data_IF_466039579013
#
_entry.id   IF_466039579013
#
_cell.length_a   1.000
_cell.length_b   1.000
_cell.length_c   1.000
_cell.angle_alpha   90.00
_cell.angle_beta   90.00
_cell.angle_gamma   90.00
#
_symmetry.space_group_name_H-M   'P 1'
#
loop_
_entity.id
_entity.type
_entity.pdbx_description
1 polymer ?
#
# COMPACT_ATOMS: atom_id res chain seq x y z
N UNK A 1 -4.87 -37.22 -15.61
CA UNK A 1 -5.44 -35.94 -15.34
C UNK A 1 -6.51 -35.05 -16.04
N UNK A 2 -7.22 -34.44 -15.95
CA UNK A 2 -8.30 -33.66 -16.48
C UNK A 2 -7.52 -32.31 -17.36
N UNK A 3 -8.16 -32.35 -18.45
CA UNK A 3 -7.21 -30.89 -19.05
C UNK A 3 -7.59 -29.87 -18.94
N UNK A 4 -6.68 -29.15 -18.54
CA UNK A 4 -7.49 -27.82 -17.83
C UNK A 4 -6.41 -26.12 -18.51
N UNK A 5 -6.52 -25.23 -18.29
CA UNK A 5 -5.84 -23.81 -18.46
C UNK A 5 -5.55 -23.09 -17.01
N UNK A 6 -4.51 -22.63 -16.77
CA UNK A 6 -4.19 -21.82 -15.52
C UNK A 6 -4.08 -20.82 -15.76
N UNK A 7 -4.87 -20.34 -14.90
CA UNK A 7 -4.83 -18.59 -15.19
C UNK A 7 -4.63 -17.82 -13.46
N UNK A 8 -3.37 -17.13 -13.63
CA UNK A 8 -2.48 -16.64 -12.03
C UNK A 8 -1.50 -14.86 -12.88
N UNK A 9 -0.99 -14.90 -11.71
CA UNK A 9 -0.14 -13.47 -11.98
C UNK A 9 0.70 -13.22 -12.59
N UNK A 10 1.00 -14.45 -12.90
CA UNK A 10 2.44 -14.98 -13.60
C UNK A 10 1.91 -15.20 -15.40
N UNK A 11 0.84 -15.15 -15.73
CA UNK A 11 -0.01 -15.44 -16.82
C UNK A 11 -0.55 -14.52 -17.20
N UNK A 12 -0.68 -13.30 -17.16
CA UNK A 12 -1.59 -12.31 -17.41
C UNK A 12 -1.76 -12.60 -18.44
N UNK A 13 -0.40 -12.03 -19.72
CA UNK A 13 -0.36 -12.25 -20.84
C UNK A 13 -1.54 -12.97 -22.03
N UNK A 14 -2.06 -14.20 -21.43
CA UNK A 14 -2.38 -15.10 -22.07
C UNK A 14 -4.23 -14.90 -21.44
N UNK A 15 -4.03 -14.03 -20.39
CA UNK A 15 -5.51 -13.94 -19.88
C UNK A 15 -6.64 -14.06 -20.52
N UNK A 16 -6.58 -12.64 -21.18
CA UNK A 16 -8.14 -12.92 -22.38
C UNK A 16 -7.96 -14.02 -23.27
N UNK A 17 -7.14 -14.80 -23.59
CA UNK A 17 -7.06 -15.84 -24.53
C UNK A 17 -7.76 -16.66 -23.71
N UNK A 18 -7.47 -17.00 -22.48
CA UNK A 18 -8.00 -18.41 -21.83
C UNK A 18 -9.30 -17.53 -21.27
N UNK A 19 -9.88 -16.77 -20.48
CA UNK A 19 -11.17 -16.31 -20.31
C UNK A 19 -11.91 -16.52 -21.28
N UNK A 20 -11.46 -15.85 -22.43
CA UNK A 20 -12.90 -15.71 -23.87
C UNK A 20 -12.62 -17.64 -24.05
N UNK A 21 -12.05 -18.50 -23.77
CA UNK A 21 -12.50 -20.40 -23.95
C UNK A 21 -12.59 -20.42 -22.92
N UNK A 22 -12.89 -20.04 -21.23
CA UNK A 22 -13.54 -20.53 -20.21
C UNK A 22 -14.95 -21.13 -20.43
N UNK A 23 -15.64 -20.15 -20.98
CA UNK A 23 -17.03 -21.04 -21.21
C UNK A 23 -17.53 -21.74 -22.47
N UNK A 24 -16.22 -22.31 -23.03
CA UNK A 24 -16.66 -23.50 -23.73
C UNK A 24 -16.77 -24.82 -22.88
N UNK A 25 -17.61 -25.55 -23.78
CA UNK A 25 -18.42 -26.71 -23.08
C UNK A 25 -17.10 -27.78 -22.64
N UNK A 26 -16.64 -28.29 -21.60
CA UNK A 26 -15.60 -29.09 -21.45
C UNK A 26 -14.23 -28.71 -20.77
N UNK A 27 -14.32 -27.25 -21.06
CA UNK A 27 -13.34 -26.08 -20.65
C UNK A 27 -13.23 -26.23 -19.34
N UNK A 28 -11.86 -26.51 -18.52
CA UNK A 28 -11.56 -26.15 -17.12
C UNK A 28 -10.35 -25.76 -17.29
N UNK A 29 -11.07 -24.21 -16.60
CA UNK A 29 -9.95 -23.58 -15.65
C UNK A 29 -9.74 -22.88 -14.40
N UNK A 30 -8.44 -23.41 -14.16
CA UNK A 30 -8.07 -23.24 -12.70
C UNK A 30 -7.64 -21.70 -12.50
N UNK A 31 -8.17 -20.92 -12.09
CA UNK A 31 -7.91 -19.78 -11.48
C UNK A 31 -7.79 -19.09 -10.17
N UNK A 32 -6.93 -17.96 -9.88
CA UNK A 32 -6.72 -17.41 -8.52
C UNK A 32 -8.10 -16.85 -8.74
N UNK A 33 -8.54 -16.17 -7.20
CA UNK A 33 -9.70 -15.49 -6.80
C UNK A 33 -9.43 -14.21 -7.64
N UNK A 34 -8.33 -13.46 -8.03
CA UNK A 34 -8.63 -12.13 -8.48
C UNK A 34 -8.31 -12.42 -10.25
N UNK A 35 -7.99 -13.38 -10.81
CA UNK A 35 -8.42 -13.51 -12.28
C UNK A 35 -9.26 -13.12 -12.79
N UNK A 36 -9.12 -12.75 -13.69
CA UNK A 36 -10.26 -12.53 -14.60
C UNK A 36 -11.41 -11.43 -14.41
N UNK A 37 -10.70 -10.66 -13.62
CA UNK A 37 -11.45 -9.39 -12.58
C UNK A 37 -12.02 -8.01 -13.74
N UNK A 38 -13.13 -7.54 -13.95
CA UNK A 38 -14.25 -7.59 -15.03
C UNK A 38 -13.86 -7.51 -16.37
N UNK A 39 -13.83 -8.85 -16.42
CA UNK A 39 -14.08 -9.95 -17.69
C UNK A 39 -15.02 -10.81 -17.65
N UNK A 40 -16.33 -10.63 -18.44
CA UNK A 40 -17.61 -11.07 -18.94
C UNK A 40 -16.75 -12.75 -19.28
N UNK A 41 -17.58 -14.06 -19.56
CA UNK A 41 -16.91 -14.97 -19.61
C UNK A 41 -17.96 -15.20 -20.18
N UNK A 42 -18.46 -15.68 -21.49
CA UNK A 42 -19.51 -15.53 -22.96
C UNK A 42 -19.41 -17.75 -23.02
N UNK A 43 -20.63 -18.02 -22.66
CA UNK A 43 -21.24 -19.15 -22.98
C UNK A 43 -20.85 -19.41 -24.50
N UNK A 44 -20.16 -20.56 -24.73
CA UNK A 44 -20.05 -20.99 -25.95
C UNK A 44 -18.20 -20.57 -26.34
N UNK A 45 -17.47 -20.38 -25.73
CA UNK A 45 -15.92 -19.59 -25.85
C UNK A 45 -16.15 -18.67 -26.80
N UNK A 46 -15.28 -18.33 -27.68
CA UNK A 46 -14.86 -17.70 -29.03
C UNK A 46 -13.93 -18.35 -30.18
N UNK A 47 -14.76 -18.47 -30.81
CA UNK A 47 -15.60 -17.81 -31.63
C UNK A 47 -16.86 -18.21 -31.10
N UNK A 48 -17.96 -17.25 -30.41
CA UNK A 48 -18.83 -18.06 -29.95
C UNK A 48 -20.64 -18.16 -31.17
N UNK A 49 -20.75 -19.18 -31.41
CA UNK A 49 -22.27 -19.18 -31.98
C UNK A 49 -23.23 -19.70 -31.62
N UNK A 50 -24.24 -19.10 -31.79
CA UNK A 50 -25.70 -19.68 -30.72
C UNK A 50 -25.50 -20.72 -30.56
N UNK A 51 -25.91 -21.73 -31.51
CA UNK A 51 -25.58 -23.43 -31.13
C UNK A 51 -25.09 -23.61 -29.84
N UNK A 52 -23.47 -23.18 -29.96
CA UNK A 52 -22.76 -23.74 -28.97
C UNK A 52 -22.95 -23.05 -27.49
N UNK A 53 -23.36 -21.68 -27.31
CA UNK A 53 -24.23 -20.81 -26.26
C UNK A 53 -25.31 -21.84 -25.72
N UNK A 54 -26.23 -21.98 -26.44
CA UNK A 54 -27.57 -22.86 -26.08
C UNK A 54 -27.28 -24.32 -25.79
N UNK A 55 -25.87 -25.16 -26.08
CA UNK A 55 -25.93 -26.60 -25.48
C UNK A 55 -25.39 -25.95 -24.41
N UNK A 56 -24.25 -25.20 -24.10
CA UNK A 56 -23.45 -24.83 -22.64
C UNK A 56 -24.64 -24.48 -21.78
N UNK A 57 -25.78 -23.47 -22.37
CA UNK A 57 -27.04 -23.32 -21.84
C UNK A 57 -27.77 -24.31 -21.29
N UNK A 58 -28.47 -25.39 -21.87
CA UNK A 58 -29.04 -26.59 -21.68
C UNK A 58 -28.07 -27.65 -20.75
N UNK A 59 -27.18 -27.65 -20.89
CA UNK A 59 -25.83 -28.55 -19.59
C UNK A 59 -26.13 -27.28 -18.35
N UNK A 60 -26.68 -26.72 -18.02
CA UNK A 60 -26.60 -25.83 -17.22
C UNK A 60 -26.09 -24.55 -16.85
N UNK A 61 -25.13 -24.16 -17.67
CA UNK A 61 -24.56 -22.84 -17.94
C UNK A 61 -23.10 -23.07 -17.78
N UNK A 62 -22.54 -21.74 -16.95
CA UNK A 62 -20.81 -21.73 -16.09
C UNK A 62 -20.96 -22.62 -14.70
N UNK A 63 -20.72 -23.96 -14.52
CA UNK A 63 -20.08 -23.90 -13.05
C UNK A 63 -18.86 -23.69 -12.48
N UNK A 64 -18.68 -22.51 -11.71
CA UNK A 64 -18.30 -21.67 -10.40
C UNK A 64 -17.64 -22.88 -8.82
N UNK A 65 -16.70 -23.11 -9.36
CA UNK A 65 -16.16 -24.04 -8.22
C UNK A 65 -15.00 -23.08 -7.37
N UNK A 66 -15.66 -22.92 -5.84
CA UNK A 66 -14.45 -22.64 -4.99
C UNK A 66 -13.60 -23.54 -4.26
N UNK A 67 -12.50 -23.84 -4.40
CA UNK A 67 -12.05 -24.94 -3.43
C UNK A 67 -11.73 -24.03 -2.03
N UNK A 68 -11.94 -23.15 -1.60
CA UNK A 68 -11.62 -22.55 -0.19
C UNK A 68 -12.80 -21.19 -0.20
N UNK A 69 -13.07 -20.66 1.29
CA UNK A 69 -13.92 -19.48 1.59
C UNK A 69 -12.74 -18.52 1.68
N UNK A 70 -12.85 -17.14 0.76
CA UNK A 70 -12.07 -15.90 1.12
C UNK A 70 -12.59 -15.45 2.84
N UNK A 71 -11.71 -14.58 3.23
CA UNK A 71 -12.27 -13.56 4.42
C UNK A 71 -13.02 -12.60 4.34
N UNK A 72 -13.19 -12.57 2.59
CA UNK A 72 -14.45 -11.10 3.06
C UNK A 72 -15.50 -11.70 2.11
N UNK A 73 -16.41 -11.54 2.41
CA UNK A 73 -17.94 -12.48 1.95
C UNK A 73 -17.85 -11.65 0.26
N UNK A 74 -17.85 -10.43 0.11
CA UNK A 74 -17.70 -9.77 -1.16
C UNK A 74 -16.57 -10.52 -2.20
N UNK A 75 -15.71 -11.05 -1.98
CA UNK A 75 -15.00 -12.28 -2.96
C UNK A 75 -15.45 -12.77 -3.27
N UNK A 76 -15.90 -14.02 -2.25
CA UNK A 76 -16.69 -15.12 -2.21
C UNK A 76 -17.82 -14.75 -3.52
N UNK A 77 -19.13 -13.70 -3.21
CA UNK A 77 -19.93 -13.24 -4.10
C UNK A 77 -19.04 -13.08 -5.59
N UNK A 78 -17.58 -12.26 -5.66
CA UNK A 78 -17.47 -11.66 -7.14
C UNK A 78 -17.48 -13.35 -7.67
N UNK A 79 -16.71 -13.97 -7.05
CA UNK A 79 -16.43 -15.61 -7.54
C UNK A 79 -18.20 -16.02 -7.84
N UNK A 80 -19.15 -15.84 -7.17
CA UNK A 80 -20.13 -16.38 -7.61
C UNK A 80 -20.90 -15.70 -8.80
N UNK A 81 -20.45 -14.46 -8.47
CA UNK A 81 -20.89 -13.57 -9.35
C UNK A 81 -20.38 -13.95 -11.00
N UNK A 82 -19.51 -14.40 -11.29
CA UNK A 82 -18.81 -15.12 -12.55
C UNK A 82 -19.79 -15.80 -13.04
N UNK A 83 -20.75 -16.71 -12.71
CA UNK A 83 -21.81 -17.74 -13.23
C UNK A 83 -23.18 -17.27 -13.35
N UNK A 84 -24.47 -17.20 -14.01
CA UNK A 84 -25.13 -16.67 -14.15
C UNK A 84 -25.49 -15.65 -14.79
N UNK A 85 -24.26 -14.72 -15.49
CA UNK A 85 -24.33 -13.48 -15.81
C UNK A 85 -25.67 -12.98 -17.19
N UNK A 86 -25.99 -11.83 -17.03
CA UNK A 86 -27.22 -11.36 -18.05
C UNK A 86 -28.25 -12.38 -18.21
N UNK A 87 -28.97 -12.98 -17.22
CA UNK A 87 -29.84 -14.24 -17.24
C UNK A 87 -29.80 -15.56 -17.70
N UNK A 88 -28.14 -15.85 -17.91
CA UNK A 88 -27.85 -17.03 -18.43
C UNK A 88 -27.73 -18.05 -17.14
N UNK A 89 -28.33 -19.67 -17.56
CA UNK A 89 -28.09 -20.19 -16.11
C UNK A 89 -26.64 -20.19 -15.71
N UNK A 90 -26.28 -20.79 -14.53
CA UNK A 90 -25.13 -21.25 -13.95
C UNK A 90 -25.44 -21.68 -12.34
N UNK A 91 -24.23 -22.50 -12.49
CA UNK A 91 -24.21 -22.86 -10.66
C UNK A 91 -22.66 -22.74 -10.05
N UNK A 92 -23.01 -22.56 -8.76
CA UNK A 92 -22.05 -21.99 -7.79
C UNK A 92 -21.57 -23.00 -6.50
N UNK A 93 -20.78 -23.84 -6.04
CA UNK A 93 -20.71 -24.67 -5.05
C UNK A 93 -19.01 -24.16 -4.72
N UNK A 94 -19.50 -24.47 -3.18
CA UNK A 94 -17.79 -23.85 -2.27
C UNK A 94 -17.83 -25.46 -1.75
N UNK A 95 -16.27 -25.65 -1.83
CA UNK A 95 -15.58 -27.04 -0.87
C UNK A 95 -15.02 -26.05 -0.19
N UNK A 96 -15.11 -26.20 1.71
CA UNK A 96 -14.28 -26.10 2.64
C UNK A 96 -14.13 -27.34 3.47
N UNK A 97 -12.13 -27.32 3.68
CA UNK A 97 -11.99 -27.69 4.43
C UNK A 97 -11.68 -27.14 6.13
N UNK A 98 -11.84 -28.21 6.78
CA UNK A 98 -11.82 -27.61 8.68
C UNK A 98 -10.25 -27.13 8.88
N UNK A 99 -9.46 -27.48 8.17
CA UNK A 99 -7.61 -27.07 8.00
C UNK A 99 -7.74 -25.66 6.88
N UNK A 100 -8.56 -25.29 6.54
CA UNK A 100 -8.67 -23.77 5.70
C UNK A 100 -8.44 -22.78 6.97
N UNK A 101 -7.74 -21.88 6.51
CA UNK A 101 -7.37 -21.18 7.81
C UNK A 101 -8.80 -19.94 8.01
N UNK A 102 -9.42 -19.66 7.82
CA UNK A 102 -10.87 -19.23 8.01
C UNK A 102 -11.12 -20.35 9.24
N UNK A 103 -11.42 -21.56 9.04
CA UNK A 103 -11.91 -22.56 10.05
C UNK A 103 -11.24 -22.42 10.82
N UNK A 104 -9.34 -22.78 10.87
CA UNK A 104 -8.54 -23.13 11.89
C UNK A 104 -8.54 -21.71 12.70
N UNK A 105 -8.72 -20.39 12.19
CA UNK A 105 -8.86 -19.56 13.36
C UNK A 105 -10.61 -19.05 13.87
N UNK A 106 -11.34 -19.34 13.45
CA UNK A 106 -13.02 -18.96 13.85
C UNK A 106 -13.73 -20.13 14.44
N UNK A 107 -13.24 -21.02 13.83
CA UNK A 107 -14.28 -22.27 14.06
C UNK A 107 -13.79 -22.67 15.71
N UNK A 108 -15.07 -22.41 16.32
CA UNK A 108 -15.17 -22.73 18.14
C UNK A 108 -14.54 -24.27 17.85
N UNK A 109 -14.03 -24.37 19.51
CA UNK A 109 -13.47 -26.07 19.37
C UNK A 109 -15.00 -27.05 19.48
N UNK A 110 -15.78 -25.95 19.53
CA UNK A 110 -16.96 -26.92 19.86
C UNK A 110 -17.49 -27.41 18.74
N UNK A 111 -17.54 -26.66 17.27
CA UNK A 111 -17.49 -27.44 16.08
C UNK A 111 -16.68 -28.32 15.88
N UNK A 112 -15.22 -28.31 16.04
CA UNK A 112 -14.36 -29.71 16.32
C UNK A 112 -14.63 -30.73 17.11
N UNK A 113 -14.99 -30.14 18.35
CA UNK A 113 -15.27 -31.58 18.88
C UNK A 113 -16.24 -32.24 18.88
N UNK A 114 -17.79 -31.46 17.89
CA UNK A 114 -18.84 -31.97 17.40
C UNK A 114 -18.82 -33.24 16.14
N UNK A 115 -17.87 -32.56 15.64
CA UNK A 115 -17.32 -33.05 14.18
C UNK A 115 -16.84 -34.73 14.52
N UNK A 116 -15.65 -34.55 15.47
CA UNK A 116 -14.62 -36.11 15.85
C UNK A 116 -16.10 -36.83 16.54
N UNK A 117 -16.95 -36.23 17.09
CA UNK A 117 -17.66 -37.42 18.37
C UNK A 117 -19.01 -37.94 17.26
N UNK A 118 -19.16 -37.24 16.15
CA UNK A 118 -20.56 -37.94 15.00
C UNK A 118 -19.60 -39.14 14.28
N UNK A 119 -18.26 -39.50 14.13
CA UNK A 119 -17.37 -40.28 13.89
C UNK A 119 -17.74 -40.36 12.10
N UNK A 120 -17.65 -39.03 11.49
CA UNK A 120 -18.00 -39.01 10.05
C UNK A 120 -16.43 -39.29 9.49
N UNK A 121 -16.62 -39.93 8.18
CA UNK A 121 -15.35 -40.34 7.41
C UNK A 121 -15.01 -39.11 6.56
N UNK A 122 -13.58 -39.52 6.98
CA UNK A 122 -12.85 -37.71 6.53
C UNK A 122 -13.48 -37.46 4.53
N UNK A 123 -13.76 -38.45 3.95
CA UNK A 123 -14.12 -38.39 2.45
C UNK A 123 -15.41 -37.75 2.15
N UNK A 124 -16.16 -38.03 3.49
CA UNK A 124 -17.87 -37.68 2.80
C UNK A 124 -18.10 -36.13 3.29
N UNK A 125 -18.44 -35.04 1.92
CA UNK A 125 -19.08 -34.15 2.27
C UNK A 125 -20.68 -33.64 3.30
N UNK A 126 -19.60 -32.84 4.22
CA UNK A 126 -21.00 -32.61 5.23
C UNK A 126 -21.84 -31.10 4.87
N UNK A 127 -23.13 -31.70 4.43
CA UNK A 127 -23.98 -30.11 4.31
C UNK A 127 -24.82 -29.78 5.43
N UNK A 128 -24.36 -28.74 6.37
CA UNK A 128 -25.72 -28.69 7.07
C UNK A 128 -25.40 -26.98 7.44
N UNK A 129 -26.51 -26.61 7.42
CA UNK A 129 -27.21 -25.51 8.12
C UNK A 129 -25.99 -24.88 9.06
N UNK A 130 -26.00 -25.23 10.00
CA UNK A 130 -24.71 -25.16 11.22
C UNK A 130 -23.46 -24.37 10.98
N UNK A 131 -22.90 -25.44 9.75
CA UNK A 131 -21.62 -25.10 9.27
C UNK A 131 -21.74 -23.87 8.90
N UNK A 132 -22.39 -23.46 7.65
CA UNK A 132 -22.57 -22.67 6.71
C UNK A 132 -22.79 -21.18 7.77
N UNK A 133 -23.64 -21.41 8.79
CA UNK A 133 -24.12 -20.13 9.57
C UNK A 133 -22.57 -19.85 10.19
N UNK A 134 -22.18 -20.60 10.65
CA UNK A 134 -20.73 -20.36 11.38
C UNK A 134 -19.58 -20.03 10.88
N UNK A 135 -19.31 -20.58 9.32
CA UNK A 135 -18.90 -19.64 8.19
C UNK A 135 -18.76 -18.43 8.02
N UNK A 136 -19.86 -18.24 7.88
CA UNK A 136 -20.88 -16.62 7.45
C UNK A 136 -20.66 -15.80 8.87
N UNK A 137 -20.76 -15.92 10.09
CA UNK A 137 -20.56 -16.02 11.25
C UNK A 137 -18.99 -15.28 11.69
N UNK A 138 -18.06 -16.26 10.58
CA UNK A 138 -16.31 -16.14 11.21
C UNK A 138 -15.91 -15.05 10.09
N UNK A 139 -16.88 -14.76 9.30
CA UNK A 139 -16.54 -14.20 7.85
C UNK A 139 -16.41 -12.83 8.36
N UNK A 140 -18.10 -12.57 9.13
CA UNK A 140 -18.33 -11.31 9.20
C UNK A 140 -17.44 -10.91 10.91
N UNK A 141 -16.72 -11.60 11.86
CA UNK A 141 -15.86 -11.34 12.36
C UNK A 141 -14.66 -10.45 12.02
N UNK A 142 -14.18 -11.64 10.85
CA UNK A 142 -12.78 -10.67 10.65
C UNK A 142 -12.76 -9.19 9.50
N UNK A 143 -14.08 -9.58 9.05
CA UNK A 143 -14.77 -8.50 8.34
C UNK A 143 -14.80 -7.04 9.31
N UNK A 144 -15.25 -7.19 10.40
CA UNK A 144 -15.24 -6.32 11.10
C UNK A 144 -13.67 -5.88 11.91
N UNK A 145 -12.74 -7.14 12.24
CA UNK A 145 -11.60 -6.42 12.65
C UNK A 145 -10.61 -5.82 11.72
N UNK A 146 -10.86 -6.49 10.08
CA UNK A 146 -10.21 -5.91 9.32
C UNK A 146 -10.62 -3.94 9.10
N UNK A 147 -11.74 -3.67 9.81
CA UNK A 147 -12.72 -2.65 9.09
C UNK A 147 -12.30 -1.78 10.31
N UNK A 148 -12.17 -2.33 11.65
CA UNK A 148 -11.67 -2.23 12.70
C UNK A 148 -10.28 -1.42 12.62
N UNK A 149 -9.13 -2.32 12.16
CA UNK A 149 -7.97 -2.09 12.17
C UNK A 149 -7.69 -1.10 11.06
N UNK A 150 -8.39 -0.92 9.43
CA UNK A 150 -8.52 0.28 8.83
C UNK A 150 -8.94 1.42 9.09
N UNK A 151 -10.12 1.54 9.88
CA UNK A 151 -10.57 2.91 10.48
C UNK A 151 -9.30 3.64 11.71
N UNK A 152 -8.72 2.22 12.66
CA UNK A 152 -7.68 3.07 12.98
C UNK A 152 -6.26 3.79 12.58
N UNK A 153 -6.17 3.09 11.64
CA UNK A 153 -4.85 3.70 10.65
C UNK A 153 -5.47 4.91 9.88
N UNK A 154 -7.03 4.92 9.42
CA UNK A 154 -7.63 6.18 8.69
C UNK A 154 -7.39 7.64 10.47
N UNK A 155 -8.03 7.20 11.12
CA UNK A 155 -7.76 8.52 12.41
C UNK A 155 -6.47 8.94 12.32
N UNK A 156 -5.31 8.15 12.39
CA UNK A 156 -3.88 8.68 12.62
C UNK A 156 -3.78 9.57 11.42
N UNK A 157 -3.91 9.18 10.16
CA UNK A 157 -3.67 9.57 8.69
C UNK A 157 -4.31 10.82 8.59
N UNK A 158 -5.67 10.83 9.29
CA UNK A 158 -6.41 11.97 9.13
C UNK A 158 -5.90 13.45 9.74
N UNK A 159 -5.03 13.16 10.72
CA UNK A 159 -4.11 14.41 11.74
C UNK A 159 -3.36 14.72 10.62
N UNK A 160 -2.45 13.93 9.91
CA UNK A 160 -1.41 14.07 9.09
C UNK A 160 -1.97 14.88 7.70
N UNK A 161 -3.19 14.39 7.36
CA UNK A 161 -3.99 14.90 6.33
C UNK A 161 -4.56 16.17 6.14
N UNK A 162 -4.99 16.23 7.18
CA UNK A 162 -5.11 17.67 7.43
C UNK A 162 -4.01 18.84 7.68
N UNK A 163 -2.70 18.35 7.77
CA UNK A 163 -1.88 19.21 8.22
C UNK A 163 -1.56 19.32 6.79
N UNK A 164 -1.07 18.42 6.13
CA UNK A 164 -0.55 18.66 4.30
C UNK A 164 -1.72 19.06 3.96
N UNK A 165 -2.71 19.04 3.63
CA UNK A 165 -3.72 20.31 2.96
C UNK A 165 -3.57 21.71 3.12
N UNK A 166 -3.29 22.00 4.62
CA UNK A 166 -2.68 23.12 4.86
C UNK A 166 -1.63 23.74 4.08
N UNK A 167 -0.73 23.07 4.21
CA UNK A 167 0.48 23.27 3.65
C UNK A 167 0.98 23.30 1.88
N UNK A 168 0.23 22.51 1.83
CA UNK A 168 -0.38 22.44 0.25
C UNK A 168 -0.46 23.04 -0.18
N UNK A 169 -1.80 23.71 0.37
CA UNK A 169 -2.44 25.38 -0.30
C UNK A 169 -1.70 26.40 0.09
N UNK A 170 -1.21 26.23 0.88
CA UNK A 170 -0.05 27.45 1.08
C UNK A 170 0.92 27.53 -0.19
N UNK A 171 1.68 26.41 -0.47
CA UNK A 171 2.75 26.27 -1.23
C UNK A 171 2.08 26.33 -2.45
N UNK A 172 1.28 26.24 -2.48
CA UNK A 172 0.27 26.52 -4.11
C UNK A 172 -0.23 27.97 -4.33
N UNK A 173 -0.54 28.24 -3.21
CA UNK A 173 -0.43 29.69 -3.54
C UNK A 173 0.66 30.74 -3.50
N UNK A 174 1.37 30.01 -3.13
CA UNK A 174 2.59 30.97 -3.45
C UNK A 174 3.19 30.66 -5.04
N UNK A 175 2.96 29.51 -5.18
CA UNK A 175 3.84 28.97 -6.42
C UNK A 175 3.12 29.45 -7.61
N UNK A 176 1.85 29.75 -6.90
CA UNK A 176 1.08 30.48 -8.73
C UNK A 176 0.78 31.66 -8.11
N UNK A 177 0.62 32.15 -7.05
CA UNK A 177 0.00 33.95 -6.97
C UNK A 177 0.77 34.97 -7.20
N UNK A 178 1.84 34.10 -7.61
CA UNK A 178 3.20 35.25 -8.48
C UNK A 178 3.65 36.36 -6.97
N UNK A 179 4.13 37.99 -7.16
CA UNK A 179 4.26 38.85 -6.87
C UNK A 179 3.08 38.96 -5.72
N UNK A 180 2.26 38.98 -6.32
CA UNK A 180 0.63 39.15 -5.45
C UNK A 180 0.53 38.35 -3.95
N UNK A 181 1.08 37.43 -4.03
CA UNK A 181 0.82 36.62 -2.94
C UNK A 181 1.80 36.24 -2.31
N UNK A 182 3.54 36.52 -2.51
CA UNK A 182 4.46 36.87 -2.15
C UNK A 182 4.52 37.80 -1.19
N UNK A 183 4.05 39.34 -1.79
CA UNK A 183 3.84 40.53 -1.17
C UNK A 183 2.94 40.06 0.10
N UNK A 184 1.70 38.98 0.02
CA UNK A 184 0.71 38.97 1.03
C UNK A 184 1.47 38.25 2.84
N UNK A 185 2.18 36.92 1.85
CA UNK A 185 3.44 36.36 2.98
C UNK A 185 4.02 36.92 3.88
N UNK A 186 5.27 38.18 2.84
CA UNK A 186 5.72 38.77 3.60
C UNK A 186 4.98 39.83 4.89
N UNK A 187 3.85 40.44 4.29
CA UNK A 187 3.46 41.82 5.09
C UNK A 187 2.66 40.62 6.27
N UNK A 188 2.33 39.28 6.66
CA UNK A 188 1.77 38.44 7.06
C UNK A 188 2.97 38.79 8.20
N UNK A 189 3.97 38.09 7.99
CA UNK A 189 5.16 37.61 8.36
C UNK A 189 6.05 38.65 9.14
N UNK A 190 6.05 40.13 8.19
CA UNK A 190 6.45 41.36 9.13
C UNK A 190 5.67 42.24 10.03
N UNK A 191 4.45 41.44 10.34
CA UNK A 191 3.55 42.29 11.49
C UNK A 191 4.16 42.11 12.50
N UNK A 192 4.63 43.31 13.23
CA UNK A 192 5.08 43.64 14.54
C UNK A 192 6.64 43.57 14.45
N UNK A 193 7.11 43.23 13.38
CA UNK A 193 8.60 43.54 13.22
C UNK A 193 8.74 44.32 12.35
N UNK A 194 9.14 45.34 12.82
CA UNK A 194 9.08 47.10 11.87
C UNK A 194 10.85 46.80 11.53
N UNK A 195 11.52 46.04 12.00
CA UNK A 195 13.12 46.21 11.39
C UNK A 195 13.37 44.99 9.99
N UNK A 196 12.31 43.93 10.14
CA UNK A 196 12.18 43.41 8.94
C UNK A 196 11.53 43.96 8.11
N UNK A 197 10.29 44.64 8.37
CA UNK A 197 9.59 45.73 7.40
C UNK A 197 10.53 46.05 6.13
N UNK A 198 11.36 47.10 6.88
CA UNK A 198 12.71 47.81 6.65
C UNK A 198 13.32 47.18 5.23
N UNK A 199 14.25 46.07 6.30
CA UNK A 199 14.84 45.02 5.21
C UNK A 199 13.79 44.61 3.86
N UNK A 200 12.76 44.36 3.60
CA UNK A 200 12.42 43.93 3.13
C UNK A 200 12.00 44.77 2.00
N UNK A 201 11.86 46.33 1.94
CA UNK A 201 11.65 47.80 1.19
C UNK A 201 13.75 47.39 1.08
N UNK A 202 14.56 47.39 1.63
CA UNK A 202 15.86 47.98 1.05
C UNK A 202 15.96 46.70 0.09
N UNK A 203 15.93 45.52 0.41
CA UNK A 203 15.68 44.06 -0.75
C UNK A 203 15.14 44.32 -2.02
N UNK A 204 13.95 45.03 -1.92
CA UNK A 204 12.76 45.18 -2.95
C UNK A 204 13.58 46.36 -3.91
N UNK A 205 14.44 46.95 -3.71
CA UNK A 205 15.30 48.38 -4.09
C UNK A 205 16.60 48.03 -4.71
N UNK A 206 17.27 46.54 -3.97
CA UNK A 206 18.52 45.73 -4.55
C UNK A 206 18.40 44.99 -5.65
N UNK A 207 16.87 44.14 -5.33
CA UNK A 207 17.05 43.24 -6.61
C UNK A 207 16.08 43.78 -7.32
N UNK A 208 15.50 44.70 -7.70
CA UNK A 208 14.24 44.86 -8.26
C UNK A 208 13.32 43.81 -9.12
N UNK A 209 13.75 43.40 -10.46
CA UNK A 209 12.61 42.72 -10.92
C UNK A 209 13.53 41.05 -10.31
N UNK A 210 14.63 40.91 -10.00
CA UNK A 210 14.96 39.43 -9.45
C UNK A 210 14.11 39.18 -7.66
N UNK A 211 13.18 39.86 -7.21
CA UNK A 211 13.09 39.98 -5.90
C UNK A 211 12.17 38.69 -6.21
N UNK A 212 11.36 39.17 -6.29
CA UNK A 212 9.85 38.13 -6.27
C UNK A 212 10.38 36.80 -6.77
N UNK A 213 10.71 36.61 -8.04
CA UNK A 213 11.40 35.02 -8.05
C UNK A 213 12.35 34.25 -6.81
N UNK A 214 13.65 34.97 -6.22
CA UNK A 214 14.32 34.87 -5.73
C UNK A 214 13.53 34.76 -4.22
N UNK A 215 12.22 35.33 -3.92
CA UNK A 215 12.02 35.41 -2.37
C UNK A 215 11.09 34.10 -2.70
N UNK A 216 9.55 34.18 -3.64
CA UNK A 216 9.29 32.95 -3.97
C UNK A 216 10.35 31.28 -3.62
N UNK A 217 11.48 31.43 -4.30
CA UNK A 217 11.96 30.30 -4.21
C UNK A 217 12.53 30.23 -2.70
N UNK A 218 13.16 30.86 -1.92
CA UNK A 218 13.13 30.75 -0.43
C UNK A 218 12.47 30.15 0.01
N UNK A 219 11.24 30.38 0.05
CA UNK A 219 9.58 30.70 1.13
C UNK A 219 9.67 28.81 0.59
N UNK A 220 9.52 28.60 -0.86
CA UNK A 220 9.35 27.37 -1.23
C UNK A 220 10.35 26.29 -0.65
N UNK A 221 11.23 26.27 -1.38
CA UNK A 221 12.64 25.97 -0.09
C UNK A 221 12.09 25.72 0.93
N UNK A 222 12.02 26.56 2.03
CA UNK A 222 11.58 26.57 3.64
C UNK A 222 10.73 25.40 3.49
N UNK A 223 9.51 26.10 3.21
CA UNK A 223 8.54 25.46 2.93
C UNK A 223 8.62 23.58 2.80
N UNK A 224 9.16 23.21 1.85
CA UNK A 224 9.53 21.87 1.40
C UNK A 224 10.15 21.25 2.35
N UNK A 225 11.78 22.24 2.93
CA UNK A 225 12.54 21.43 4.00
C UNK A 225 11.84 21.05 5.23
N UNK A 226 11.47 21.91 6.09
CA UNK A 226 10.41 21.97 7.43
C UNK A 226 9.40 20.54 7.52
N UNK A 227 8.37 20.93 5.87
CA UNK A 227 7.55 20.12 6.40
C UNK A 227 8.33 18.14 5.79
N UNK A 228 8.99 18.20 4.93
CA UNK A 228 9.96 16.92 5.15
C UNK A 228 10.28 16.68 6.41
N UNK A 229 10.94 17.33 7.49
CA UNK A 229 11.49 17.00 9.15
C UNK A 229 10.15 16.92 9.32
N UNK A 230 9.13 17.48 9.39
CA UNK A 230 7.81 17.18 10.22
C UNK A 230 7.19 16.08 9.86
N UNK A 231 7.20 15.62 8.43
CA UNK A 231 6.75 14.06 7.82
C UNK A 231 7.15 12.76 9.05
N UNK A 232 8.84 13.43 9.16
CA UNK A 232 9.44 11.82 9.89
C UNK A 232 9.24 12.09 11.44
N UNK A 233 9.42 13.63 11.83
CA UNK A 233 9.14 13.83 13.02
C UNK A 233 7.78 12.91 13.71
N UNK A 234 6.47 13.38 13.13
CA UNK A 234 5.05 12.53 12.74
C UNK A 234 5.25 11.12 12.59
N UNK A 235 6.08 10.28 12.11
CA UNK A 235 6.33 9.17 12.05
C UNK A 235 6.86 8.38 13.10
N UNK A 236 7.71 9.46 13.76
CA UNK A 236 8.20 8.77 14.74
C UNK A 236 7.90 8.71 15.72
N UNK A 237 6.45 10.09 16.29
CA UNK A 237 5.69 10.30 17.36
C UNK A 237 4.62 9.08 16.61
N UNK A 238 3.96 8.57 15.83
CA UNK A 238 3.14 7.56 15.76
C UNK A 238 3.43 6.51 16.45
N UNK A 239 4.51 5.79 16.23
CA UNK A 239 5.38 4.96 16.59
C UNK A 239 5.31 4.72 18.76
N UNK A 240 5.59 6.06 19.05
CA UNK A 240 5.98 6.66 20.47
C UNK A 240 4.94 6.12 20.78
N UNK A 241 3.82 7.23 20.72
CA UNK A 241 2.32 7.19 21.09
C UNK A 241 1.94 5.98 21.58
N UNK A 242 2.16 4.68 21.01
CA UNK A 242 1.30 3.61 21.47
C UNK A 242 1.91 2.90 22.53
N UNK A 243 3.24 3.18 22.94
CA UNK A 243 4.14 2.77 24.18
C UNK A 243 3.33 3.58 25.78
N UNK A 244 2.76 4.86 25.34
CA UNK A 244 2.06 5.53 26.11
C UNK A 244 0.99 5.26 26.64
N UNK A 245 0.37 4.21 26.16
CA UNK A 245 -0.94 3.20 26.25
C UNK A 245 -1.06 2.85 28.04
N UNK A 246 0.50 2.85 28.11
CA UNK A 246 0.55 2.00 29.73
C UNK A 246 0.32 2.64 30.65
N UNK A 247 0.21 3.84 30.05
CA UNK A 247 -0.34 4.64 31.26
C UNK A 247 -1.86 5.30 31.25
N UNK A 248 -2.63 4.66 30.97
CA UNK A 248 -4.10 4.54 30.68
C UNK A 248 -4.38 6.01 29.37
N UNK A 249 -3.38 6.37 28.53
CA UNK A 249 -3.89 7.53 27.75
C UNK A 249 -4.65 6.46 26.74
N UNK A 250 -5.29 7.58 25.93
CA UNK A 250 -5.88 7.51 24.87
C UNK A 250 -4.36 7.12 23.70
N UNK A 251 -3.87 6.57 23.10
CA UNK A 251 -2.63 6.82 22.05
C UNK A 251 -3.32 7.64 21.07
N UNK A 252 -4.43 7.79 20.43
CA UNK A 252 -5.00 8.76 19.20
C UNK A 252 -5.00 10.30 19.66
N UNK A 253 -5.55 10.10 20.97
CA UNK A 253 -5.50 11.76 21.69
C UNK A 253 -4.40 12.54 21.40
N UNK A 254 -3.51 11.68 22.31
CA UNK A 254 -2.19 12.21 22.66
C UNK A 254 -1.43 12.48 21.08
N UNK A 255 -1.35 11.61 19.93
CA UNK A 255 -1.23 11.69 18.90
C UNK A 255 -1.68 13.20 18.19
N UNK A 256 -2.79 13.09 18.59
CA UNK A 256 -4.09 14.56 18.30
C UNK A 256 -3.28 15.88 18.83
N UNK A 257 -2.54 15.57 20.10
CA UNK A 257 -2.50 16.45 20.92
C UNK A 257 -0.90 17.16 20.38
N UNK A 258 -0.29 15.86 20.69
CA UNK A 258 1.47 16.21 20.41
C UNK A 258 1.69 16.64 19.06
N UNK A 259 0.81 15.93 17.88
CA UNK A 259 0.70 16.43 16.44
C UNK A 259 0.43 18.19 15.98
N UNK A 260 -0.14 18.57 16.38
CA UNK A 260 -0.94 20.10 17.06
C UNK A 260 0.34 20.76 17.09
N UNK A 261 0.71 20.21 18.28
CA UNK A 261 2.16 21.07 19.00
C UNK A 261 3.30 20.96 17.79
N UNK A 262 3.38 20.21 17.30
CA UNK A 262 4.44 20.06 16.46
C UNK A 262 4.35 20.97 15.50
N UNK A 263 2.97 20.85 14.45
CA UNK A 263 3.10 21.41 13.29
C UNK A 263 2.97 22.83 13.87
N UNK A 264 2.37 23.39 15.30
CA UNK A 264 2.38 24.79 15.30
C UNK A 264 4.52 25.41 15.26
N UNK A 265 4.76 24.58 16.02
CA UNK A 265 6.23 24.41 15.80
C UNK A 265 6.87 24.92 14.62
N UNK A 266 6.52 24.08 13.51
CA UNK A 266 6.99 23.41 12.53
C UNK A 266 6.45 24.95 11.74
N UNK A 267 5.56 25.30 11.77
CA UNK A 267 5.00 26.78 11.24
C UNK A 267 5.85 28.33 11.84
N UNK A 268 6.31 28.37 12.87
CA UNK A 268 7.09 29.22 13.77
C UNK A 268 8.47 29.21 13.16
N UNK A 269 8.92 27.92 12.96
CA UNK A 269 10.10 27.76 12.53
C UNK A 269 10.47 28.08 10.82
N UNK A 270 9.28 27.84 9.83
CA UNK A 270 9.66 28.28 8.81
C UNK A 270 9.23 29.89 8.75
N UNK A 271 8.90 30.41 9.59
CA UNK A 271 8.93 32.07 9.47
C UNK A 271 10.00 32.83 9.87
N UNK A 272 10.84 31.74 11.11
CA UNK A 272 12.08 32.37 11.24
C UNK A 272 12.69 32.13 10.82
N UNK A 273 12.91 30.98 10.25
CA UNK A 273 14.24 30.84 8.95
C UNK A 273 13.82 31.89 7.73
N UNK A 274 12.51 32.23 7.28
CA UNK A 274 12.17 33.37 6.33
C UNK A 274 13.15 34.55 6.71
N UNK A 275 12.45 34.79 7.66
CA UNK A 275 13.47 36.10 8.47
C UNK A 275 14.77 35.81 8.58
N UNK A 276 15.49 35.21 9.13
CA UNK A 276 16.92 34.68 8.92
C UNK A 276 17.63 34.74 7.75
N UNK A 277 17.09 34.11 6.59
CA UNK A 277 17.81 33.72 5.78
C UNK A 277 17.70 35.01 4.57
N UNK A 278 16.38 36.01 4.83
CA UNK A 278 15.86 36.74 3.64
C UNK A 278 16.85 37.92 3.37
N UNK A 279 17.55 38.09 4.92
CA UNK A 279 19.22 39.64 4.13
C UNK A 279 20.21 39.07 3.55
N UNK A 280 20.16 37.82 3.18
CA UNK A 280 21.15 37.60 2.73
C UNK A 280 20.79 37.01 1.24
N UNK A 281 19.81 36.79 0.95
CA UNK A 281 19.01 36.91 -0.44
C UNK A 281 19.50 37.74 -1.63
N UNK A 282 20.04 37.56 -2.70
CA UNK A 282 20.49 37.92 -3.79
C UNK A 282 22.55 37.91 -3.51
N UNK A 283 23.17 38.21 -2.20
CA UNK A 283 24.31 37.90 -2.19
C UNK A 283 25.11 36.64 -3.64
N UNK A 284 26.13 36.49 -3.39
CA UNK A 284 26.61 35.69 -4.41
C UNK A 284 26.49 34.53 -4.18
N UNK A 285 25.46 33.72 -4.19
CA UNK A 285 25.63 32.16 -4.03
C UNK A 285 25.86 31.41 -4.85
N UNK A 286 27.38 31.02 -4.30
CA UNK A 286 28.19 29.81 -4.66
C UNK A 286 26.86 28.84 -5.49
N UNK A 287 26.66 28.80 -6.92
CA UNK A 287 26.38 28.03 -7.37
C UNK A 287 26.47 26.43 -6.81
N UNK A 288 26.11 25.95 -5.99
CA UNK A 288 25.94 24.72 -5.77
C UNK A 288 25.57 23.81 -6.95
N UNK A 289 26.49 23.25 -7.84
CA UNK A 289 26.48 22.46 -8.81
C UNK A 289 25.24 21.61 -8.89
N UNK A 290 24.26 21.92 -9.36
CA UNK A 290 22.84 20.93 -9.67
C UNK A 290 23.42 19.69 -9.66
N UNK A 291 23.37 19.24 -8.74
CA UNK A 291 23.40 17.44 -8.10
C UNK A 291 22.32 16.73 -9.33
N UNK A 292 23.03 16.68 -11.01
CA UNK A 292 22.33 15.39 -11.23
C UNK A 292 21.63 14.70 -10.97
N UNK A 293 20.52 14.59 -9.97
CA UNK A 293 19.85 13.20 -9.51
C UNK A 293 20.03 12.32 -11.35
N UNK A 294 20.98 11.63 -10.87
CA UNK A 294 20.38 10.65 -12.14
C UNK A 294 19.85 9.37 -11.18
N UNK A 295 18.52 9.28 -11.75
CA UNK A 295 17.58 7.97 -11.33
C UNK A 295 18.06 6.88 -11.71
N UNK A 296 18.88 5.92 -10.18
CA UNK A 296 19.71 4.89 -10.76
C UNK A 296 18.49 4.17 -10.48
N UNK A 297 17.48 3.79 -11.39
CA UNK A 297 16.48 2.47 -11.32
C UNK A 297 17.93 1.14 -10.88
N UNK A 298 17.89 0.77 -10.19
CA UNK A 298 18.33 -0.08 -9.45
C UNK A 298 16.99 -1.05 -9.86
N UNK A 299 16.77 -1.95 -10.63
CA UNK A 299 15.59 -3.24 -10.79
C UNK A 299 15.38 -3.68 -10.01
N UNK A 300 14.37 -3.75 -9.19
CA UNK A 300 13.74 -3.95 -8.25
C UNK A 300 13.40 -5.33 -8.38
N UNK A 301 14.63 -6.31 -7.89
CA UNK A 301 14.65 -7.81 -7.44
C UNK A 301 13.52 -8.46 -6.33
N UNK A 302 12.83 -9.30 -7.41
CA UNK A 302 11.33 -9.40 -5.93
C UNK A 302 12.54 -10.83 -5.34
N UNK A 303 12.60 -10.25 -4.11
CA UNK A 303 12.56 -11.32 -3.01
C UNK A 303 11.78 -12.50 -3.10
N UNK A 304 12.39 -13.45 -3.77
CA UNK A 304 11.23 -15.14 -4.15
C UNK A 304 11.46 -15.76 -5.40
N UNK A 305 12.89 -15.60 -5.98
CA UNK A 305 13.09 -16.86 -6.92
C UNK A 305 14.21 -17.29 -6.36
N UNK A 306 14.13 -18.82 -6.01
CA UNK A 306 15.41 -19.36 -5.93
C UNK A 306 15.52 -19.94 -7.15
N UNK A 307 17.03 -20.46 -6.75
CA UNK A 307 18.03 -20.65 -7.79
C UNK A 307 17.21 -21.32 -8.60
N UNK A 308 18.22 -21.37 -10.25
CA UNK A 308 18.38 -22.57 -11.28
C UNK A 308 19.88 -21.91 -11.78
N UNK A 309 20.34 -22.73 -11.91
CA UNK A 309 21.91 -22.12 -12.44
C UNK A 309 21.63 -22.38 -13.81
N UNK A 310 22.37 -21.17 -14.47
CA UNK A 310 23.28 -21.30 -16.18
C UNK A 310 24.58 -20.67 -15.78
N UNK A 311 25.19 -21.25 -16.28
CA UNK A 311 27.17 -20.49 -16.68
C UNK A 311 27.03 -19.63 -17.67
N UNK A 312 27.74 -18.72 -17.34
CA UNK A 312 28.45 -17.88 -18.58
C UNK A 312 29.05 -16.35 -18.04
N UNK A 313 30.27 -16.77 -18.04
CA UNK A 313 31.49 -15.80 -18.13
C UNK A 313 30.97 -14.32 -18.63
N UNK A 314 31.47 -13.68 -17.64
CA UNK A 314 32.27 -12.38 -17.68
C UNK A 314 33.03 -11.77 -16.30
N UNK A 315 33.96 -11.64 -16.56
CA UNK A 315 34.98 -10.58 -15.86
C UNK A 315 34.79 -9.08 -15.44
N UNK A 316 35.28 -8.51 -14.17
CA UNK A 316 34.95 -7.57 -13.94
C UNK A 316 34.86 -7.17 -12.23
N UNK A 317 35.88 -6.63 -11.93
CA UNK A 317 36.32 -5.91 -10.62
C UNK A 317 35.56 -6.03 -9.42
N UNK A 318 35.81 -6.78 -8.50
CA UNK A 318 35.52 -6.73 -7.13
C UNK A 318 35.77 -5.15 -6.26
N UNK A 319 34.71 -4.52 -5.64
CA UNK A 319 34.93 -3.81 -4.37
C UNK A 319 34.68 -5.04 -2.97
N UNK A 320 36.08 -5.43 -2.57
CA UNK A 320 35.60 -6.22 -1.24
C UNK A 320 35.06 -5.37 0.19
N UNK A 321 33.88 -6.13 -0.06
CA UNK A 321 32.80 -5.78 1.40
C UNK A 321 33.67 -6.93 2.38
N UNK A 322 34.35 -6.85 3.38
CA UNK A 322 34.85 -7.88 4.51
C UNK A 322 33.58 -8.04 5.18
N UNK A 323 33.37 -9.30 5.16
CA UNK A 323 32.58 -10.60 6.29
C UNK A 323 33.53 -10.70 7.63
N UNK A 324 32.95 -10.61 8.54
CA UNK A 324 33.81 -11.40 8.84
C UNK A 324 34.37 -13.07 8.92
N UNK A 325 35.41 -13.67 9.23
CA UNK A 325 35.76 -14.81 9.09
C UNK A 325 36.55 -15.26 9.88
N UNK A 326 36.11 -16.58 10.62
CA UNK A 326 36.74 -17.87 11.39
C UNK A 326 38.43 -17.46 11.66
N UNK A 327 39.52 -17.86 12.34
CA UNK A 327 40.69 -17.67 12.09
C UNK A 327 41.43 -19.09 11.12
N UNK A 328 39.95 -20.15 10.53
CA UNK A 328 40.60 -20.66 9.95
C UNK A 328 39.99 -20.41 8.47
N UNK A 329 39.78 -19.16 7.97
CA UNK A 329 39.36 -18.96 6.94
C UNK A 329 38.09 -19.17 6.29
N UNK A 330 37.17 -19.87 7.05
CA UNK A 330 35.58 -20.24 6.88
C UNK A 330 34.24 -19.18 7.18
N UNK A 331 33.77 -19.65 7.05
CA UNK A 331 32.35 -18.91 6.85
C UNK A 331 31.89 -18.85 8.32
N UNK A 332 31.16 -17.38 9.04
CA UNK A 332 31.01 -17.68 10.07
C UNK A 332 29.98 -17.93 9.90
N UNK A 333 29.07 -19.47 10.40
CA UNK A 333 27.58 -19.78 10.55
C UNK A 333 26.64 -18.84 11.43
N UNK A 334 25.73 -19.10 11.41
CA UNK A 334 24.23 -18.44 11.82
C UNK A 334 23.94 -18.68 13.01
N UNK A 335 25.02 -20.20 14.18
CA UNK A 335 24.85 -20.34 15.22
C UNK A 335 26.24 -20.51 15.84
N UNK A 336 27.40 -20.13 14.90
CA UNK A 336 28.34 -20.01 15.68
C UNK A 336 28.76 -18.76 16.86
N UNK A 337 29.72 -19.10 17.23
CA UNK A 337 30.08 -17.97 18.75
C UNK A 337 30.84 -16.85 17.47
N UNK A 338 30.80 -15.66 17.95
CA UNK A 338 31.40 -14.31 17.44
C UNK A 338 33.06 -14.74 17.70
N UNK A 339 33.58 -14.54 16.24
CA UNK A 339 35.13 -14.39 16.65
C UNK A 339 36.15 -13.11 17.25
N UNK A 340 34.69 -12.48 18.08
CA UNK A 340 35.26 -11.21 18.53
C UNK A 340 35.33 -11.29 20.09
N UNK A 341 34.63 -12.41 20.43
CA UNK A 341 34.36 -13.01 21.75
C UNK A 341 33.26 -12.66 22.56
N UNK A 342 32.70 -11.87 21.96
CA UNK A 342 31.06 -11.26 22.67
C UNK A 342 29.72 -12.37 22.39
#
# INVERSE_FOLDING_TARGET
GVTHEVLNAKNHEREGEIIAQAGKKGAVTVATNMAGRGVDIKLGGNPTTAELSEEVKKLGGLFVLGTERHEARRIDNQLRGRSGRQGDPGETQFFVSMEDTLMRVFASDTIKNMMGRFGIPEDEPIENRIITRSLESAQSKIEGFNFDSRKHVLEYDNVLNHQRSVVYERRRKILVGGSVEVDSYLTLISSGNESFARTIEEKKKQLGNDFYPSIQRLILQTIDLFWVEHLEIMDYLRGSVNLRAYGQRDPLVEYKKEGLKLFKEMEENIIAQVINVFPHVGGAVVMQEQVKLQEVHEQAQLIGSGDEESDGKHQGNTSQSSTPANPDGSKVGRNDLCPCGS
#
